data_IF_225668927620
#
_entry.id   IF_225668927620
#
_cell.length_a   1.000
_cell.length_b   1.000
_cell.length_c   1.000
_cell.angle_alpha   90.00
_cell.angle_beta   90.00
_cell.angle_gamma   90.00
#
_symmetry.space_group_name_H-M   'P 1'
#
loop_
_entity.id
_entity.type
_entity.pdbx_description
1 polymer ?
#
# COMPACT_ATOMS: atom_id res chain seq x y z
N UNK A 1 13.75 28.54 18.07
CA UNK A 1 12.34 29.52 17.88
C UNK A 1 12.79 27.83 16.09
N UNK A 2 12.33 27.04 15.84
CA UNK A 2 12.13 25.72 15.11
C UNK A 2 10.76 26.69 14.18
N UNK A 3 11.20 27.17 12.75
CA UNK A 3 10.22 27.69 11.93
C UNK A 3 9.38 27.01 11.14
N UNK A 4 7.95 26.48 11.63
CA UNK A 4 6.85 25.50 10.36
C UNK A 4 7.12 26.38 9.01
N UNK A 5 7.52 25.59 8.30
CA UNK A 5 7.10 25.60 6.87
C UNK A 5 6.13 26.26 7.04
N UNK A 6 5.64 26.90 5.90
CA UNK A 6 4.41 27.66 5.74
C UNK A 6 4.38 27.42 3.94
N UNK A 7 3.00 26.98 2.78
CA UNK A 7 3.06 27.27 1.82
C UNK A 7 1.86 27.84 1.75
N UNK A 8 1.92 28.99 0.96
CA UNK A 8 0.57 29.48 0.44
C UNK A 8 0.21 29.86 -0.95
N UNK A 9 1.02 29.27 -1.57
CA UNK A 9 0.76 29.10 -3.08
C UNK A 9 1.62 27.33 -3.44
N UNK A 10 1.63 27.04 -5.10
CA UNK A 10 2.22 26.19 -5.40
C UNK A 10 3.29 26.40 -6.08
N UNK A 11 4.28 27.84 -5.97
CA UNK A 11 5.27 28.39 -6.56
C UNK A 11 6.17 28.56 -4.83
N UNK A 12 5.69 28.55 -3.79
CA UNK A 12 6.02 28.33 -2.46
C UNK A 12 6.68 27.03 -2.37
N UNK A 13 5.78 26.01 -2.75
CA UNK A 13 6.42 24.49 -2.85
C UNK A 13 7.11 24.49 -3.70
N UNK A 14 7.29 24.71 -5.00
CA UNK A 14 8.10 24.50 -5.80
C UNK A 14 10.00 25.22 -5.75
N UNK A 15 9.52 26.25 -4.86
CA UNK A 15 11.23 26.60 -4.20
C UNK A 15 11.63 26.15 -3.37
N UNK A 16 10.75 25.69 -2.58
CA UNK A 16 11.18 24.96 -1.46
C UNK A 16 11.22 23.37 -1.78
N UNK A 17 11.48 22.67 -2.69
CA UNK A 17 11.37 21.20 -3.44
C UNK A 17 13.46 20.98 -3.18
N UNK A 18 13.71 21.78 -3.33
CA UNK A 18 15.37 21.83 -3.43
C UNK A 18 15.68 21.47 -2.37
N UNK A 19 15.64 22.20 -0.73
CA UNK A 19 16.30 22.77 0.42
C UNK A 19 15.29 21.11 1.32
N UNK A 20 14.27 21.11 0.57
CA UNK A 20 13.44 19.62 1.15
C UNK A 20 14.28 18.27 0.80
N UNK A 21 14.26 18.63 -0.46
CA UNK A 21 15.04 17.09 -0.71
C UNK A 21 16.45 17.01 0.07
N UNK A 22 17.32 17.84 0.18
CA UNK A 22 18.69 18.75 0.72
C UNK A 22 18.28 17.70 2.16
N UNK A 23 17.41 18.51 3.15
CA UNK A 23 16.97 17.76 4.44
C UNK A 23 16.48 16.93 4.67
N UNK A 24 15.83 16.27 3.98
CA UNK A 24 15.51 14.55 3.98
C UNK A 24 16.22 13.60 3.90
N UNK A 25 17.28 13.44 3.06
CA UNK A 25 18.48 12.79 2.81
C UNK A 25 19.10 11.80 4.06
N UNK A 26 19.06 12.42 5.41
CA UNK A 26 19.43 11.74 6.52
C UNK A 26 17.97 10.81 6.76
N UNK A 27 16.73 11.07 6.65
CA UNK A 27 15.57 10.25 7.05
C UNK A 27 15.32 9.20 5.90
N UNK A 28 15.94 9.09 4.73
CA UNK A 28 16.30 8.11 3.33
C UNK A 28 17.12 7.36 4.51
N UNK A 29 17.83 6.45 5.32
CA UNK A 29 17.81 5.47 5.63
C UNK A 29 16.80 4.99 6.30
N UNK A 30 15.57 5.92 7.07
CA UNK A 30 14.54 4.97 7.98
C UNK A 30 13.77 4.26 6.74
N UNK A 31 13.17 4.85 5.52
CA UNK A 31 12.69 4.51 4.29
C UNK A 31 13.14 3.39 4.24
N UNK A 32 14.45 3.38 3.74
CA UNK A 32 15.40 1.90 3.23
C UNK A 32 15.42 0.76 4.52
N UNK A 33 15.44 1.08 5.67
CA UNK A 33 15.42 0.86 6.98
C UNK A 33 13.94 -0.07 7.34
N UNK A 34 12.84 0.80 7.00
CA UNK A 34 11.18 0.13 6.65
C UNK A 34 11.12 -0.74 5.84
N UNK A 35 11.67 -0.06 4.35
CA UNK A 35 11.50 -1.03 3.08
C UNK A 35 12.22 -3.12 3.32
N UNK A 36 13.68 -2.73 3.59
CA UNK A 36 14.08 -4.00 4.41
C UNK A 36 12.84 -5.01 5.21
N UNK A 37 13.05 -4.23 6.33
CA UNK A 37 12.36 -4.78 7.18
C UNK A 37 11.00 -5.43 6.86
N UNK A 38 9.63 -4.70 6.28
CA UNK A 38 8.36 -5.33 5.82
C UNK A 38 8.53 -5.94 4.25
N UNK A 39 9.96 -5.44 3.81
CA UNK A 39 9.65 -6.23 2.34
C UNK A 39 10.50 -8.18 2.51
N UNK A 40 11.19 -8.26 3.92
CA UNK A 40 11.15 -9.56 3.76
C UNK A 40 9.96 -10.56 4.64
N UNK A 41 8.66 -9.63 5.21
CA UNK A 41 7.36 -9.85 5.34
C UNK A 41 6.57 -10.62 4.49
N UNK A 42 6.54 -12.03 3.98
CA UNK A 42 5.96 -12.64 3.19
C UNK A 42 4.45 -12.28 3.57
N UNK A 43 3.45 -11.70 2.57
CA UNK A 43 2.49 -11.76 2.70
C UNK A 43 1.67 -11.70 0.90
N UNK A 44 1.43 -12.94 1.09
CA UNK A 44 0.17 -13.26 -0.10
C UNK A 44 -1.04 -12.60 0.08
N UNK A 45 -1.57 -12.14 -1.21
CA UNK A 45 -2.99 -11.84 -0.93
C UNK A 45 -3.70 -12.83 0.15
N UNK A 46 -4.79 -12.36 0.92
CA UNK A 46 -5.20 -13.17 1.90
C UNK A 46 -4.48 -13.83 3.03
N UNK A 47 -3.18 -13.32 3.55
CA UNK A 47 -2.40 -13.43 4.55
C UNK A 47 -1.22 -12.31 5.03
N UNK A 48 -1.38 -11.17 4.74
CA UNK A 48 -1.40 -9.80 4.86
C UNK A 48 -0.92 -9.24 6.41
N UNK A 49 -1.52 -10.40 7.69
CA UNK A 49 -1.63 -9.79 8.95
C UNK A 49 -0.14 -9.11 9.79
N UNK A 50 1.13 -10.16 9.20
CA UNK A 50 1.73 -9.26 9.82
C UNK A 50 2.95 -8.48 9.28
N UNK A 51 2.15 -8.00 8.11
CA UNK A 51 2.55 -6.64 7.66
C UNK A 51 1.56 -5.30 8.09
N UNK A 52 0.18 -5.73 8.56
CA UNK A 52 -0.74 -5.22 9.18
C UNK A 52 0.05 -4.61 10.94
N UNK A 53 0.74 -5.94 11.43
CA UNK A 53 1.45 -5.40 12.75
C UNK A 53 2.42 -4.55 12.60
N UNK A 54 3.00 -4.61 11.57
CA UNK A 54 4.39 -3.68 11.19
C UNK A 54 3.82 -2.24 11.17
N UNK A 55 3.05 -2.06 10.31
CA UNK A 55 2.46 -1.12 10.16
C UNK A 55 2.18 -0.18 11.64
N UNK A 56 1.20 -1.13 12.08
CA UNK A 56 0.72 -0.66 13.44
C UNK A 56 1.92 -0.18 14.46
N UNK A 57 3.13 -0.79 14.79
CA UNK A 57 4.17 -0.41 15.55
C UNK A 57 4.76 0.52 14.92
N UNK A 58 5.70 0.71 13.43
CA UNK A 58 5.83 2.19 13.25
C UNK A 58 4.48 3.58 13.37
N UNK A 59 3.47 3.94 13.36
CA UNK A 59 2.77 4.58 13.58
C UNK A 59 2.49 4.69 14.97
N UNK A 60 2.36 3.37 15.73
CA UNK A 60 2.48 3.44 17.23
C UNK A 60 3.98 4.72 17.44
N UNK A 61 5.10 3.84 17.15
CA UNK A 61 6.34 4.76 17.19
C UNK A 61 6.04 6.22 16.80
N UNK A 62 5.45 6.87 16.04
CA UNK A 62 5.19 7.81 15.11
C UNK A 62 3.98 8.54 15.93
N UNK A 63 3.43 8.25 17.30
CA UNK A 63 2.65 8.66 17.98
C UNK A 63 1.01 8.83 17.51
N UNK A 64 1.37 8.05 16.44
CA UNK A 64 -0.29 8.27 16.14
C UNK A 64 -1.17 7.38 17.12
N UNK A 65 -2.29 8.18 17.23
CA UNK A 65 -3.15 7.91 18.36
C UNK A 65 -4.27 7.05 18.06
N UNK A 66 -4.74 7.10 17.03
CA UNK A 66 -6.10 6.56 16.31
C UNK A 66 -5.71 5.65 14.90
N UNK A 67 -4.73 4.71 15.58
CA UNK A 67 -4.76 3.29 14.51
C UNK A 67 -5.80 2.35 14.71
N UNK A 68 -6.22 1.64 13.42
CA UNK A 68 -7.26 0.94 13.65
C UNK A 68 -7.34 -0.29 12.29
N UNK A 69 -7.53 -1.39 12.82
CA UNK A 69 -7.78 -2.17 11.84
C UNK A 69 -9.10 -2.75 11.92
N UNK A 70 -9.90 -2.48 10.16
CA UNK A 70 -11.26 -2.87 9.85
C UNK A 70 -11.45 -4.55 9.75
N UNK A 71 -12.42 -4.91 9.10
CA UNK A 71 -12.91 -6.52 9.04
C UNK A 71 -12.39 -6.69 7.57
N UNK A 72 -11.94 -6.16 6.91
CA UNK A 72 -11.11 -6.45 5.65
C UNK A 72 -9.45 -6.83 6.03
N UNK A 73 -9.16 -6.33 7.36
CA UNK A 73 -7.62 -6.43 7.49
C UNK A 73 -7.14 -5.28 7.22
N UNK A 74 -7.65 -4.30 6.67
CA UNK A 74 -6.90 -3.03 6.45
C UNK A 74 -6.37 -2.45 7.66
N UNK A 75 -5.11 -1.60 7.88
CA UNK A 75 -4.54 -0.94 8.73
C UNK A 75 -4.62 0.78 8.39
N UNK A 76 -5.63 1.58 9.04
CA UNK A 76 -5.48 3.00 8.92
C UNK A 76 -4.90 3.99 10.14
N UNK A 77 -4.15 4.53 9.95
CA UNK A 77 -3.58 5.99 11.44
C UNK A 77 -4.62 7.67 10.92
N UNK A 78 -4.76 8.01 11.43
CA UNK A 78 -4.88 9.40 11.15
C UNK A 78 -3.56 10.44 11.66
N UNK A 79 -3.29 11.19 10.92
CA UNK A 79 -2.40 11.90 11.01
C UNK A 79 -3.10 13.11 11.25
N UNK A 80 -3.53 14.25 12.42
CA UNK A 80 -4.39 15.43 12.96
C UNK A 80 -3.80 16.71 11.82
N UNK A 81 -4.68 17.38 10.93
CA UNK A 81 -4.23 19.14 10.03
C UNK A 81 -4.72 19.88 10.90
N UNK A 82 -4.39 20.25 11.00
CA UNK A 82 -4.57 22.31 11.66
C UNK A 82 -5.91 22.40 11.72
N UNK A 83 -6.57 22.05 10.08
CA UNK A 83 -7.90 22.39 10.35
C UNK A 83 -9.33 21.23 10.95
N UNK A 84 -8.58 19.70 10.43
CA UNK A 84 -9.61 18.72 11.03
C UNK A 84 -10.66 18.24 10.45
N UNK A 85 -11.11 19.00 9.41
CA UNK A 85 -12.29 18.73 8.69
C UNK A 85 -12.61 18.22 7.64
N UNK A 86 -11.29 17.73 6.92
CA UNK A 86 -11.07 17.40 5.27
C UNK A 86 -10.43 16.53 5.52
N UNK A 87 -10.36 15.12 4.82
CA UNK A 87 -9.28 14.20 5.12
C UNK A 87 -8.68 13.72 3.34
N UNK A 88 -7.67 13.60 3.30
CA UNK A 88 -6.85 12.83 2.29
C UNK A 88 -6.58 11.58 2.58
N UNK A 89 -6.95 10.35 1.93
CA UNK A 89 -6.30 9.11 1.93
C UNK A 89 -5.30 9.05 1.25
N UNK A 90 -4.36 8.67 1.59
CA UNK A 90 -2.74 7.83 1.34
C UNK A 90 -3.13 6.75 1.65
N UNK A 91 -2.73 5.33 0.36
CA UNK A 91 -3.14 4.47 0.57
C UNK A 91 -2.06 3.73 -0.36
N UNK A 92 -1.01 2.34 -0.03
CA UNK A 92 -0.19 1.38 -0.57
C UNK A 92 -0.77 0.35 0.43
N UNK A 93 -0.75 -0.96 -0.68
CA UNK A 93 -1.46 -2.23 -0.41
C UNK A 93 -0.48 -3.21 0.01
N UNK A 94 -1.06 -4.20 1.31
CA UNK A 94 -0.51 -4.63 1.78
C UNK A 94 0.68 -5.98 1.39
N UNK A 95 -0.29 -6.57 0.15
CA UNK A 95 -0.18 -8.15 -0.41
C UNK A 95 0.65 -7.84 -1.51
N UNK A 96 1.39 -9.05 -1.44
CA UNK A 96 1.90 -9.14 -2.81
C UNK A 96 1.76 -10.40 -3.50
N UNK A 97 2.15 -10.34 -4.70
CA UNK A 97 1.87 -11.94 -5.65
C UNK A 97 2.87 -12.91 -5.29
N UNK A 98 3.77 -12.87 -4.70
CA UNK A 98 4.50 -13.66 -4.04
C UNK A 98 4.13 -14.32 -2.80
N UNK A 99 4.18 -16.30 -2.94
CA UNK A 99 3.49 -16.70 -1.71
C UNK A 99 4.78 -16.69 -0.71
N UNK A 100 4.25 -17.51 0.33
CA UNK A 100 5.17 -17.70 1.32
C UNK A 100 6.52 -18.70 1.48
N UNK A 101 6.54 -19.46 0.12
CA UNK A 101 7.16 -20.05 -0.24
C UNK A 101 8.97 -19.89 -0.72
N UNK A 102 8.18 -18.17 -1.40
CA UNK A 102 9.46 -17.88 -2.20
C UNK A 102 10.83 -17.50 -0.77
N UNK A 103 11.69 -16.90 -1.15
CA UNK A 103 12.92 -16.46 -0.31
C UNK A 103 12.58 -15.17 -0.34
N UNK A 104 12.08 -14.36 0.54
CA UNK A 104 11.65 -12.87 0.93
C UNK A 104 13.18 -12.36 1.56
N UNK A 105 14.61 -12.47 1.69
CA UNK A 105 15.42 -11.77 2.18
C UNK A 105 16.02 -11.17 1.03
N UNK A 106 16.40 -9.70 1.48
CA UNK A 106 16.05 -8.44 1.03
C UNK A 106 18.27 -8.51 1.14
N UNK A 107 18.60 -8.12 -0.38
CA UNK A 107 19.76 -8.17 -0.61
C UNK A 107 19.68 -6.72 -0.68
N UNK A 108 20.62 -5.94 -0.11
CA UNK A 108 21.14 -5.07 -0.02
C UNK A 108 23.13 -4.43 -0.47
N UNK A 109 22.33 -3.68 -1.76
CA UNK A 109 24.03 -3.57 -2.05
C UNK A 109 24.03 -1.95 -2.50
N UNK A 110 25.39 -1.43 -2.34
CA UNK A 110 25.47 -0.11 -2.81
C UNK A 110 24.54 0.75 -3.00
N UNK A 111 23.84 0.51 -4.60
CA UNK A 111 22.96 1.55 -4.97
C UNK A 111 21.52 0.85 -5.30
N UNK A 112 21.47 -0.38 -4.71
CA UNK A 112 20.35 -1.37 -5.16
C UNK A 112 19.81 -2.34 -3.78
N UNK A 113 18.47 -2.43 -3.45
CA UNK A 113 17.98 -3.48 -2.70
C UNK A 113 17.51 -4.40 -3.63
N UNK A 114 17.68 -5.34 -3.69
CA UNK A 114 17.05 -6.91 -4.33
C UNK A 114 16.06 -7.90 -3.91
N UNK A 115 14.66 -7.87 -3.72
CA UNK A 115 13.92 -8.80 -3.35
C UNK A 115 12.51 -9.13 -3.76
N UNK A 116 11.99 -9.92 -3.43
CA UNK A 116 10.54 -10.12 -3.82
C UNK A 116 9.63 -8.88 -3.57
N UNK A 117 8.77 -8.43 -4.41
CA UNK A 117 7.66 -7.33 -3.62
C UNK A 117 8.03 -6.41 -2.83
N UNK A 118 9.41 -6.32 -3.22
CA UNK A 118 9.90 -4.52 -2.97
C UNK A 118 9.40 -3.18 -3.54
N UNK A 119 9.57 -3.82 -4.76
CA UNK A 119 9.21 -2.26 -5.59
C UNK A 119 7.41 -2.15 -6.02
N UNK A 120 7.30 -3.82 -5.71
CA UNK A 120 5.29 -3.63 -5.41
C UNK A 120 4.98 -4.54 -4.28
N UNK A 121 4.28 -3.62 -2.69
CA UNK A 121 4.51 -2.70 -2.78
C UNK A 121 5.15 -2.43 -1.39
N UNK A 122 6.17 -3.05 -1.14
CA UNK A 122 7.06 -2.67 0.06
C UNK A 122 7.24 -1.17 0.18
N UNK A 123 7.68 -0.86 -0.83
CA UNK A 123 8.14 0.73 -0.85
C UNK A 123 7.51 1.33 -1.09
N UNK A 124 6.18 1.50 -1.32
CA UNK A 124 4.84 2.53 -0.82
C UNK A 124 4.50 2.23 0.50
N UNK A 125 4.67 1.13 1.13
CA UNK A 125 3.97 0.93 2.68
C UNK A 125 5.28 1.76 3.38
N UNK A 126 6.71 1.41 3.17
CA UNK A 126 7.96 1.79 3.90
C UNK A 126 7.79 3.05 3.77
N UNK A 127 7.12 4.00 2.69
CA UNK A 127 6.98 5.45 2.59
C UNK A 127 6.08 5.91 3.29
N UNK A 128 4.92 5.47 3.13
CA UNK A 128 3.64 5.74 4.29
C UNK A 128 4.17 5.76 5.71
N UNK A 129 4.96 4.88 6.23
CA UNK A 129 5.34 4.59 7.36
C UNK A 129 6.35 5.73 7.97
N UNK A 130 6.86 6.15 7.14
CA UNK A 130 8.17 7.34 7.41
C UNK A 130 7.63 8.67 7.00
N UNK A 131 6.28 8.69 6.94
CA UNK A 131 5.62 10.03 6.17
C UNK A 131 5.08 10.79 7.67
N UNK A 132 4.81 10.39 8.84
CA UNK A 132 5.31 11.14 9.74
C UNK A 132 6.29 11.75 10.28
N UNK A 133 7.32 10.81 10.40
CA UNK A 133 8.55 11.07 10.50
C UNK A 133 9.39 12.29 9.80
N UNK A 134 8.90 12.08 8.40
CA UNK A 134 9.45 13.42 7.32
C UNK A 134 8.87 14.96 7.66
N UNK A 135 7.26 14.49 7.73
CA UNK A 135 6.83 16.22 8.07
C UNK A 135 7.10 16.48 9.77
N UNK A 136 7.25 15.69 10.61
CA UNK A 136 7.72 15.95 11.78
C UNK A 136 9.01 16.70 11.73
N UNK A 137 10.52 16.30 10.82
CA UNK A 137 11.57 16.67 10.65
C UNK A 137 11.41 17.84 9.85
N UNK A 138 10.39 18.05 8.67
CA UNK A 138 10.45 19.40 8.28
C UNK A 138 9.87 20.25 8.48
N UNK A 139 9.12 19.87 10.12
CA UNK A 139 8.15 21.09 10.73
C UNK A 139 7.05 21.21 9.75
N UNK A 140 6.71 20.48 9.11
CA UNK A 140 5.39 20.58 7.85
C UNK A 140 3.73 20.63 8.77
N UNK A 141 3.18 21.26 9.17
CA UNK A 141 2.08 20.92 9.52
C UNK A 141 0.75 20.71 8.37
N UNK A 142 0.24 20.15 7.89
CA UNK A 142 -0.97 19.81 6.96
C UNK A 142 -2.24 20.43 7.17
N UNK A 143 -2.97 21.48 5.98
CA UNK A 143 -3.83 21.80 6.60
C UNK A 143 -5.64 20.49 6.70
N UNK A 144 -5.52 19.64 6.17
CA UNK A 144 -6.22 18.44 5.78
C UNK A 144 -6.10 17.30 7.01
N UNK A 145 -6.84 16.53 7.36
CA UNK A 145 -6.02 15.43 7.81
C UNK A 145 -5.38 14.59 6.98
N UNK A 146 -4.64 13.48 7.33
CA UNK A 146 -3.76 12.70 6.27
C UNK A 146 -4.39 11.03 7.16
N UNK A 147 -5.17 10.34 6.22
CA UNK A 147 -5.68 8.69 6.52
C UNK A 147 -4.13 8.11 5.91
N UNK A 148 -3.10 7.43 6.80
CA UNK A 148 -2.46 6.98 6.28
C UNK A 148 -2.83 5.38 6.46
N UNK A 149 -3.20 4.61 4.83
CA UNK A 149 -3.64 3.37 4.94
C UNK A 149 -2.73 2.53 4.46
N UNK A 150 -2.28 1.26 5.02
CA UNK A 150 -2.31 -0.26 4.28
C UNK A 150 -3.24 -1.09 4.04
N UNK A 151 -3.37 -0.99 2.68
CA UNK A 151 -4.93 -1.76 2.15
C UNK A 151 -4.41 -3.43 1.84
N UNK A 152 -5.82 -4.11 2.47
CA UNK A 152 -5.34 -5.45 2.40
C UNK A 152 -5.94 -6.26 0.83
N UNK A 153 -5.89 -7.12 0.63
CA UNK A 153 -6.70 -7.63 -0.64
C UNK A 153 -6.79 -7.20 -1.75
N UNK A 154 -5.34 -6.82 -2.32
CA UNK A 154 -5.55 -5.59 -3.27
C UNK A 154 -5.97 -6.07 -4.50
N UNK A 155 -4.25 -7.50 -4.60
CA UNK A 155 -4.25 -7.96 -5.61
C UNK A 155 -5.09 -9.71 -5.77
N UNK A 156 -4.67 -9.72 -7.20
CA UNK A 156 -5.20 -11.39 -7.70
C UNK A 156 -6.94 -11.57 -7.25
N UNK A 157 -7.08 -12.47 -6.85
CA UNK A 157 -8.83 -12.76 -5.95
C UNK A 157 -9.08 -11.82 -4.98
N UNK A 158 -8.15 -10.89 -4.38
CA UNK A 158 -8.47 -9.94 -3.80
C UNK A 158 -9.48 -8.82 -4.31
N UNK A 159 -9.11 -8.52 -5.95
CA UNK A 159 -9.98 -7.19 -6.10
C UNK A 159 -9.98 -5.76 -5.48
N UNK A 160 -8.96 -5.55 -4.49
CA UNK A 160 -9.56 -4.26 -4.30
C UNK A 160 -10.23 -4.28 -2.79
N UNK A 161 -10.72 -5.83 -2.88
CA UNK A 161 -11.44 -5.78 -1.63
C UNK A 161 -11.19 -4.88 -0.26
N UNK A 162 -10.23 -5.01 0.52
CA UNK A 162 -10.10 -3.87 1.72
C UNK A 162 -9.75 -2.62 0.94
N UNK A 163 -9.68 -1.69 0.31
CA UNK A 163 -9.76 -0.70 -0.72
C UNK A 163 -11.53 -0.29 -0.40
N UNK A 164 -11.79 -0.92 -1.24
CA UNK A 164 -13.59 -1.24 -1.70
C UNK A 164 -14.70 -1.04 -0.88
N UNK A 165 -14.49 -1.96 0.72
CA UNK A 165 -14.55 -1.75 1.86
C UNK A 165 -14.51 -0.83 2.67
N UNK A 166 -13.20 0.14 3.17
CA UNK A 166 -12.94 1.20 3.74
C UNK A 166 -13.45 2.34 2.63
N UNK A 167 -13.97 2.49 1.63
CA UNK A 167 -14.74 4.06 1.16
C UNK A 167 -16.44 3.52 1.14
N UNK A 168 -16.54 2.20 1.16
CA UNK A 168 -18.05 2.13 1.18
C UNK A 168 -18.65 2.65 2.91
N UNK A 169 -17.51 1.94 3.42
CA UNK A 169 -17.92 2.03 5.22
C UNK A 169 -17.43 3.38 5.89
N UNK A 170 -16.69 4.10 5.30
CA UNK A 170 -15.87 5.26 5.94
C UNK A 170 -16.88 6.51 6.29
N UNK A 171 -17.02 6.71 7.61
CA UNK A 171 -18.25 7.51 8.26
C UNK A 171 -17.34 8.84 7.58
N UNK A 172 -16.17 9.40 7.47
CA UNK A 172 -15.12 10.56 7.34
C UNK A 172 -14.85 10.92 5.38
N UNK A 173 -15.46 11.89 5.38
CA UNK A 173 -15.57 12.84 4.03
C UNK A 173 -14.06 12.50 3.72
N UNK A 174 -13.93 11.87 2.33
CA UNK A 174 -12.45 12.24 1.70
C UNK A 174 -12.64 13.30 0.50
N UNK A 175 -11.58 14.05 0.37
CA UNK A 175 -11.93 14.73 -0.78
C UNK A 175 -10.47 14.40 -1.52
N UNK A 176 -9.57 13.64 -1.40
CA UNK A 176 -8.42 13.11 -2.48
C UNK A 176 -7.83 11.60 -2.12
N UNK A 177 -7.47 11.22 -2.80
CA UNK A 177 -6.65 9.58 -2.64
C UNK A 177 -5.63 9.55 -3.34
N UNK A 178 -5.11 9.60 -2.60
CA UNK A 178 -3.73 8.67 -3.54
C UNK A 178 -2.97 7.29 -3.33
N UNK A 179 -2.63 6.79 -4.56
CA UNK A 179 -1.91 5.57 -4.22
C UNK A 179 -0.71 5.66 -4.33
N UNK A 180 0.02 5.00 -3.46
CA UNK A 180 1.32 5.00 -3.47
C UNK A 180 2.10 3.73 -3.80
N UNK A 181 3.07 3.88 -4.91
CA UNK A 181 3.35 2.41 -5.50
C UNK A 181 4.96 2.53 -5.42
N UNK A 182 5.53 1.89 -5.47
CA UNK A 182 7.33 1.90 -5.53
C UNK A 182 7.42 1.80 -7.31
N UNK A 183 6.94 2.83 -8.40
CA UNK A 183 7.19 2.84 -9.64
C UNK A 183 8.36 4.16 -9.52
N UNK A 184 8.45 4.13 -11.27
CA UNK A 184 9.32 5.44 -11.28
C UNK A 184 9.44 6.56 -10.86
N UNK A 185 10.18 7.13 -10.34
CA UNK A 185 10.01 8.59 -9.51
C UNK A 185 9.29 9.46 -10.72
N UNK A 186 8.37 10.95 -10.45
CA UNK A 186 8.36 11.98 -11.03
C UNK A 186 7.15 11.48 -11.81
N UNK A 187 6.71 10.15 -11.74
CA UNK A 187 5.34 9.30 -12.41
C UNK A 187 4.13 9.56 -11.60
N UNK A 188 3.02 10.49 -12.41
CA UNK A 188 1.50 10.69 -11.71
C UNK A 188 0.84 10.36 -12.55
N UNK A 189 0.62 8.73 -12.59
CA UNK A 189 -0.47 8.14 -12.57
C UNK A 189 -2.24 8.69 -12.33
N UNK A 190 -3.19 9.54 -13.04
CA UNK A 190 -4.63 10.24 -13.13
C UNK A 190 -5.57 9.03 -13.56
N UNK A 191 -4.94 7.91 -14.31
CA UNK A 191 -6.17 7.25 -14.79
C UNK A 191 -5.72 6.02 -14.72
N UNK A 192 -6.39 4.67 -14.84
CA UNK A 192 -6.85 3.23 -14.83
C UNK A 192 -7.01 2.74 -15.80
N UNK A 193 -6.45 1.47 -15.74
CA UNK A 193 -7.84 0.34 -16.85
C UNK A 193 -8.42 0.24 -16.33
N UNK A 194 -9.44 -0.51 -16.38
CA UNK A 194 -11.31 -1.35 -15.76
C UNK A 194 -10.80 -1.91 -16.38
N UNK A 195 -11.00 -2.74 -15.01
CA UNK A 195 -10.37 -4.69 -15.47
C UNK A 195 -12.14 -5.50 -15.07
N UNK A 196 -12.22 -6.48 -15.99
CA UNK A 196 -13.08 -7.50 -15.34
C UNK A 196 -12.55 -8.72 -15.08
N UNK A 197 -12.62 -9.57 -13.66
CA UNK A 197 -12.51 -10.83 -13.70
C UNK A 197 -13.04 -11.74 -13.42
N UNK A 198 -13.11 -12.75 -14.34
CA UNK A 198 -14.11 -13.82 -14.06
C UNK A 198 -13.23 -15.33 -13.51
N UNK A 199 -13.64 -16.20 -13.11
CA UNK A 199 -13.51 -17.50 -12.61
C UNK A 199 -14.42 -18.48 -13.71
N UNK A 200 -13.36 -19.44 -14.11
CA UNK A 200 -14.59 -20.27 -14.69
C UNK A 200 -14.34 -21.84 -14.07
N UNK A 201 -15.35 -22.26 -13.49
CA UNK A 201 -15.18 -23.32 -13.33
C UNK A 201 -15.70 -24.58 -13.99
N UNK A 202 -15.05 -25.30 -14.56
CA UNK A 202 -15.05 -26.63 -15.13
C UNK A 202 -15.44 -28.10 -14.42
N UNK A 203 -17.05 -28.38 -13.78
CA UNK A 203 -16.99 -29.86 -13.45
C UNK A 203 -17.42 -30.63 -13.94
N UNK A 204 -16.42 -31.66 -14.28
CA UNK A 204 -16.92 -32.97 -15.03
C UNK A 204 -16.86 -34.11 -14.30
N UNK A 205 -17.89 -35.61 -14.84
CA UNK A 205 -18.08 -36.74 -13.61
C UNK A 205 -16.75 -37.64 -13.21
N UNK A 206 -16.43 -37.76 -12.08
CA UNK A 206 -15.35 -38.88 -11.90
C UNK A 206 -15.19 -40.10 -12.19
N UNK A 207 -16.68 -40.52 -12.46
CA UNK A 207 -16.56 -42.04 -12.92
C UNK A 207 -17.29 -41.82 -14.69
N UNK A 208 -16.50 -42.74 -15.53
CA UNK A 208 -16.31 -42.60 -16.98
C UNK A 208 -18.34 -43.50 -16.93
N UNK A 209 -18.97 -42.20 -17.30
CA UNK A 209 -20.38 -42.40 -17.70
C UNK A 209 -20.56 -43.16 -19.70
N UNK A 210 -20.67 -44.35 -19.48
CA UNK A 210 -20.53 -44.62 -20.91
C UNK A 210 -21.99 -44.24 -21.94
N UNK A 211 -23.18 -43.91 -20.87
CA UNK A 211 -24.28 -43.19 -21.94
C UNK A 211 -23.64 -41.79 -21.97
N UNK A 212 -22.80 -40.70 -21.55
CA UNK A 212 -22.47 -39.81 -21.94
C UNK A 212 -21.39 -39.31 -22.77
N UNK A 213 -21.52 -39.72 -24.36
CA UNK A 213 -20.70 -39.49 -25.44
C UNK A 213 -20.09 -38.36 -25.61
N UNK A 214 -18.81 -37.62 -25.19
CA UNK A 214 -17.85 -36.96 -25.45
C UNK A 214 -17.53 -36.39 -24.06
N UNK A 215 -17.91 -36.92 -23.01
CA UNK A 215 -17.19 -36.36 -21.74
C UNK A 215 -15.92 -36.44 -21.59
N UNK A 216 -15.24 -35.63 -22.04
CA UNK A 216 -13.38 -36.00 -21.98
C UNK A 216 -12.77 -34.85 -20.49
N UNK A 217 -12.03 -35.31 -20.20
CA UNK A 217 -11.67 -34.77 -18.56
C UNK A 217 -11.67 -32.88 -18.93
N UNK A 218 -12.05 -32.54 -17.60
CA UNK A 218 -12.11 -30.81 -17.20
C UNK A 218 -11.21 -30.11 -18.08
N UNK A 219 -9.72 -30.46 -18.26
CA UNK A 219 -8.59 -29.89 -19.13
C UNK A 219 -8.63 -29.80 -20.44
N UNK A 220 -9.50 -30.87 -21.46
CA UNK A 220 -9.45 -31.02 -22.58
C UNK A 220 -11.33 -30.00 -22.83
N UNK A 221 -12.02 -30.12 -22.17
CA UNK A 221 -13.14 -29.15 -22.15
C UNK A 221 -13.54 -27.54 -21.87
N UNK A 222 -11.96 -27.18 -21.07
CA UNK A 222 -11.34 -25.99 -21.19
C UNK A 222 -10.31 -25.34 -22.01
N UNK A 223 -9.62 -26.12 -22.98
CA UNK A 223 -8.97 -26.15 -23.84
C UNK A 223 -9.69 -26.16 -25.31
N UNK A 224 -10.92 -26.82 -25.34
CA UNK A 224 -11.39 -26.36 -26.62
C UNK A 224 -12.44 -25.28 -26.83
#
# INVERSE_FOLDING_TARGET
MVTTMKFETFEDILTELVPIRESITAIGEIVLANLVMIGEIAAPTFSEQRRVEFLKDRFTESALIDCSIDQQENIYAILPGEKGKDNILLVAHLDTVFTEDVDHTVHVRPDVLIGPGLADNSLGLATIATLPSILNHLQIQLQSNLILMGASRSQGRGDLAGLRFFLANADLPIKAGISVEGFHLGRLSHSSIGMLRGEINCTVPEEYDWTRLGETGAILTLNE
#
